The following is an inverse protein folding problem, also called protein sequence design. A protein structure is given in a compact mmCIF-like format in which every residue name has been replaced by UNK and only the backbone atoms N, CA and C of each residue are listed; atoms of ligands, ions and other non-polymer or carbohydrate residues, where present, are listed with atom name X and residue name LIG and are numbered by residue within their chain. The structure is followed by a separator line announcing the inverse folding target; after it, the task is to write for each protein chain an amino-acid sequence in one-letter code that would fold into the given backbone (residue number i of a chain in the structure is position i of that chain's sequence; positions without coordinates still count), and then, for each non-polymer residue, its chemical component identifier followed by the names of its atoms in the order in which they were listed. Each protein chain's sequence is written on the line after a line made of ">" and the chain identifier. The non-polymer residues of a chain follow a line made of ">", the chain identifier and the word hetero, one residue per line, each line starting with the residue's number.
data_IF_939402926833
#
_entry.id   IF_939402926833
#
_cell.length_a   1.000
_cell.length_b   1.000
_cell.length_c   1.000
_cell.angle_alpha   90.00
_cell.angle_beta   90.00
_cell.angle_gamma   90.00
#
_symmetry.space_group_name_H-M   'P 1'
#
loop_
_entity.id
_entity.type
_entity.pdbx_description
1 polymer ?
#
# COMPACT_ATOMS: atom_id res chain seq x y z
N UNK A 1 27.73 20.38 17.07
CA UNK A 1 28.59 20.10 15.92
C UNK A 1 29.07 18.54 16.16
N UNK A 2 28.54 17.65 15.46
CA UNK A 2 28.41 16.46 15.48
C UNK A 2 27.53 15.59 14.44
N UNK A 3 27.89 15.39 13.11
CA UNK A 3 27.67 14.27 12.37
C UNK A 3 28.78 14.10 11.19
N UNK A 4 29.83 13.50 11.05
CA UNK A 4 30.56 13.20 10.20
C UNK A 4 31.20 11.77 10.07
N UNK A 5 31.07 10.85 11.40
CA UNK A 5 32.02 10.05 11.86
C UNK A 5 31.37 8.57 11.29
N UNK A 6 30.29 8.36 9.77
CA UNK A 6 29.73 7.25 9.48
C UNK A 6 30.66 7.32 8.36
N UNK A 7 30.79 7.63 7.02
CA UNK A 7 31.58 7.82 6.15
C UNK A 7 32.89 7.29 5.76
N UNK A 8 33.85 8.06 7.11
CA UNK A 8 35.39 7.26 7.02
C UNK A 8 35.18 5.86 7.41
N UNK A 9 33.91 5.27 7.73
CA UNK A 9 34.61 3.97 8.66
C UNK A 9 34.58 3.14 7.29
N UNK A 10 33.88 3.33 6.02
CA UNK A 10 33.64 2.70 4.72
C UNK A 10 35.31 2.42 3.78
N UNK A 11 35.88 3.62 3.74
CA UNK A 11 36.78 4.41 2.96
C UNK A 11 38.48 3.78 3.75
N UNK A 12 38.11 3.47 5.18
CA UNK A 12 39.02 3.03 5.66
C UNK A 12 39.51 1.45 5.52
N UNK A 13 38.27 0.84 5.49
CA UNK A 13 38.01 -0.22 5.56
C UNK A 13 38.77 -0.94 3.59
N UNK A 14 38.59 -0.24 2.67
CA UNK A 14 38.72 -0.49 1.22
C UNK A 14 40.21 -0.35 1.63
N UNK A 15 40.90 0.66 1.96
CA UNK A 15 42.27 1.13 1.90
C UNK A 15 43.36 -0.05 2.51
N UNK A 16 42.90 -0.98 3.63
CA UNK A 16 43.80 -1.69 4.37
C UNK A 16 43.38 -3.15 2.96
N UNK A 17 42.74 -3.36 1.84
CA UNK A 17 43.03 -4.44 1.12
C UNK A 17 44.54 -4.18 0.28
N UNK A 18 44.74 -5.36 0.56
CA UNK A 18 46.57 -5.26 -0.54
C UNK A 18 46.38 -6.04 -1.50
N UNK A 19 44.56 -7.06 -2.12
CA UNK A 19 44.62 -7.39 -3.05
C UNK A 19 43.23 -8.11 -3.64
N UNK A 20 42.85 -7.56 -4.74
CA UNK A 20 41.19 -7.78 -4.91
C UNK A 20 40.96 -8.98 -4.75
N UNK A 21 41.74 -10.59 -4.98
CA UNK A 21 40.88 -11.57 -4.61
C UNK A 21 41.29 -11.57 -3.06
N UNK A 22 41.63 -10.84 -2.54
CA UNK A 22 41.62 -10.91 -0.92
C UNK A 22 40.60 -11.42 -0.50
N UNK A 23 40.74 -12.38 0.98
CA UNK A 23 39.70 -12.52 1.93
C UNK A 23 38.74 -11.08 2.58
N UNK A 24 39.49 -10.18 2.75
CA UNK A 24 38.63 -8.99 3.49
C UNK A 24 38.33 -8.37 2.27
N UNK A 25 38.68 -8.44 0.96
CA UNK A 25 38.22 -7.66 -0.69
C UNK A 25 36.79 -8.79 -1.18
N UNK A 26 36.68 -9.91 -0.67
CA UNK A 26 35.55 -10.63 -0.90
C UNK A 26 34.10 -10.47 0.28
N UNK A 27 35.25 -10.23 1.33
CA UNK A 27 33.91 -10.15 2.04
C UNK A 27 33.04 -8.43 2.57
N UNK A 28 34.00 -7.64 2.01
CA UNK A 28 33.59 -6.51 1.60
C UNK A 28 32.59 -6.32 0.19
N UNK A 29 33.10 -6.71 -0.65
CA UNK A 29 31.86 -6.90 -1.74
C UNK A 29 30.74 -7.65 -1.54
N UNK A 30 31.13 -8.77 -0.84
CA UNK A 30 29.90 -9.46 -0.37
C UNK A 30 28.79 -8.61 0.44
N UNK A 31 29.27 -7.80 1.18
CA UNK A 31 28.51 -6.61 2.22
C UNK A 31 28.17 -5.32 1.40
N UNK A 32 28.80 -4.78 0.11
CA UNK A 32 28.40 -3.84 -0.53
C UNK A 32 27.22 -4.68 -1.14
N UNK A 33 27.11 -5.51 -2.00
CA UNK A 33 25.82 -6.67 -2.58
C UNK A 33 25.04 -6.37 -1.54
N UNK A 34 25.00 -7.52 -0.79
CA UNK A 34 24.17 -7.11 0.38
C UNK A 34 23.05 -6.02 0.50
N UNK A 35 24.21 -5.07 0.81
CA UNK A 35 23.78 -3.79 1.28
C UNK A 35 23.00 -3.00 0.45
N UNK A 36 23.71 -3.12 -1.11
CA UNK A 36 22.86 -2.21 -2.49
C UNK A 36 21.77 -3.22 -2.37
N UNK A 37 21.34 -4.28 -2.59
CA UNK A 37 20.14 -5.59 -2.60
C UNK A 37 19.27 -5.18 -1.84
N UNK A 38 19.46 -5.04 -0.41
CA UNK A 38 18.41 -4.33 0.59
C UNK A 38 18.22 -2.82 0.14
N UNK A 39 18.91 -1.89 -0.10
CA UNK A 39 18.37 -0.58 -0.54
C UNK A 39 17.61 -0.67 -1.72
N UNK A 40 17.86 -1.56 -2.44
CA UNK A 40 16.54 -1.78 -3.98
C UNK A 40 15.51 -2.06 -3.61
N UNK A 41 15.89 -3.09 -2.84
CA UNK A 41 14.23 -3.60 -2.14
C UNK A 41 13.66 -2.61 -1.58
N UNK A 42 14.09 -1.89 -0.28
CA UNK A 42 13.74 -0.85 -0.16
C UNK A 42 13.47 0.04 -0.80
N UNK A 43 13.63 1.05 -1.99
CA UNK A 43 13.31 1.71 -2.75
C UNK A 43 12.44 1.25 -3.76
N UNK A 44 12.50 -0.36 -3.95
CA UNK A 44 10.99 -0.86 -4.80
C UNK A 44 9.91 -0.66 -4.30
N UNK A 45 9.66 -0.85 -2.36
CA UNK A 45 8.52 -0.91 -1.81
C UNK A 45 8.17 0.77 -1.48
N UNK A 46 9.03 1.58 -1.30
CA UNK A 46 8.83 2.95 -1.46
C UNK A 46 7.99 3.51 -2.61
N UNK A 47 8.60 2.78 -4.20
CA UNK A 47 8.05 3.74 -5.11
C UNK A 47 6.69 2.89 -4.99
N UNK A 48 6.47 1.36 -5.10
CA UNK A 48 4.64 1.39 -5.14
C UNK A 48 4.09 1.83 -4.13
N UNK A 49 4.33 1.92 -2.80
CA UNK A 49 3.99 2.89 -1.67
C UNK A 49 3.70 4.36 -2.62
N UNK A 50 4.24 5.29 -3.04
CA UNK A 50 4.31 6.37 -3.41
C UNK A 50 3.15 6.11 -4.83
N UNK A 51 3.06 5.19 -5.53
CA UNK A 51 2.19 4.79 -7.08
C UNK A 51 1.42 4.55 -6.15
N UNK A 52 0.71 3.92 -5.33
CA UNK A 52 -0.62 3.86 -4.77
C UNK A 52 -0.98 5.51 -3.95
N UNK A 53 -0.14 5.95 -3.23
CA UNK A 53 -0.58 7.08 -2.94
C UNK A 53 -0.87 8.29 -3.98
N UNK A 54 -0.14 8.37 -4.86
CA UNK A 54 -0.60 9.08 -5.67
C UNK A 54 -1.96 8.72 -6.62
N UNK A 55 -1.65 7.70 -6.86
CA UNK A 55 -3.44 6.67 -7.23
C UNK A 55 -5.10 7.16 -6.06
N UNK A 56 -4.62 7.11 -4.78
CA UNK A 56 -5.44 7.82 -3.89
C UNK A 56 -5.79 9.01 -3.89
N UNK A 57 -4.53 9.71 -4.15
CA UNK A 57 -4.98 11.81 -4.13
C UNK A 57 -5.52 11.41 -5.46
N UNK A 58 -5.61 10.78 -6.22
CA UNK A 58 -6.36 11.29 -8.25
C UNK A 58 -8.03 11.00 -7.26
N UNK A 59 -7.85 10.15 -6.63
CA UNK A 59 -9.52 9.84 -6.13
C UNK A 59 -10.26 10.76 -5.10
N UNK A 60 -8.97 11.31 -4.17
CA UNK A 60 -9.04 12.28 -3.40
C UNK A 60 -10.07 13.69 -4.06
N UNK A 61 -9.36 14.17 -5.14
CA UNK A 61 -9.24 15.68 -5.34
C UNK A 61 -10.22 15.16 -6.51
N UNK A 62 -11.05 14.51 -6.98
CA UNK A 62 -12.02 13.52 -8.04
C UNK A 62 -13.56 13.19 -7.14
N UNK A 63 -13.22 13.04 -6.28
CA UNK A 63 -14.85 12.88 -5.37
C UNK A 63 -15.49 13.95 -5.00
N UNK A 64 -17.12 13.58 -5.22
CA UNK A 64 -18.04 14.50 -5.21
C UNK A 64 -17.56 15.11 -3.74
N UNK A 65 -18.34 16.33 -3.08
CA UNK A 65 -18.50 16.53 -1.67
C UNK A 65 -20.07 16.27 -1.16
N UNK A 66 -19.92 14.77 -1.33
CA UNK A 66 -21.15 13.75 -0.18
C UNK A 66 -21.12 13.51 1.41
N UNK A 67 -21.95 13.14 2.08
CA UNK A 67 -21.74 13.22 3.23
C UNK A 67 -21.75 11.27 2.92
N UNK A 68 -22.61 10.75 2.11
CA UNK A 68 -22.57 9.09 2.64
C UNK A 68 -22.48 8.62 0.64
N UNK A 69 -21.61 8.29 0.26
CA UNK A 69 -20.96 7.44 -1.20
C UNK A 69 -21.97 6.33 -1.81
N UNK A 70 -22.91 6.72 -2.18
CA UNK A 70 -23.13 5.58 -2.89
C UNK A 70 -22.75 4.37 -4.27
N UNK A 71 -22.85 2.74 -4.27
CA UNK A 71 -22.61 2.38 -5.12
C UNK A 71 -22.06 3.29 -6.73
N UNK A 72 -23.51 3.36 -6.86
CA UNK A 72 -23.07 4.31 -8.33
C UNK A 72 -22.54 5.40 -8.49
N UNK A 73 -22.63 5.67 -7.02
CA UNK A 73 -21.28 7.33 -7.32
C UNK A 73 -19.63 6.61 -7.73
N UNK A 74 -19.89 5.32 -6.88
CA UNK A 74 -18.39 4.84 -6.88
C UNK A 74 -17.86 4.39 -8.17
N UNK A 75 -18.93 3.36 -9.05
CA UNK A 75 -18.58 3.28 -10.28
C UNK A 75 -18.16 4.64 -11.55
N UNK A 76 -18.95 5.30 -11.04
CA UNK A 76 -19.11 6.96 -12.01
C UNK A 76 -17.85 7.44 -11.47
N UNK A 77 -17.29 7.51 -10.39
CA UNK A 77 -15.87 7.78 -10.25
C UNK A 77 -14.66 6.65 -10.90
N UNK A 78 -15.10 5.24 -10.50
CA UNK A 78 -14.10 4.29 -11.36
C UNK A 78 -13.56 4.97 -13.35
N UNK A 79 -14.92 4.78 -13.61
CA UNK A 79 -15.13 5.64 -14.63
C UNK A 79 -14.71 6.29 -15.36
N UNK A 80 -14.37 7.47 -15.01
CA UNK A 80 -13.80 8.82 -14.71
C UNK A 80 -12.42 8.44 -14.55
N UNK A 81 -11.97 7.40 -13.55
CA UNK A 81 -10.56 6.83 -13.49
C UNK A 81 -10.11 6.65 -14.63
N UNK A 82 -10.81 5.63 -15.02
CA UNK A 82 -10.42 5.10 -16.71
C UNK A 82 -10.29 5.12 -17.62
N UNK A 83 -11.14 6.98 -17.89
CA UNK A 83 -11.10 7.52 -19.05
C UNK A 83 -9.80 8.94 -18.54
N UNK A 84 -9.31 8.77 -17.85
CA UNK A 84 -8.73 9.75 -17.20
C UNK A 84 -6.84 10.33 -18.36
N UNK A 85 -7.29 9.54 -19.65
CA UNK A 85 -6.02 9.77 -20.13
C UNK A 85 -6.66 10.00 -21.49
N UNK A 86 -8.08 9.83 -21.69
CA UNK A 86 -8.76 10.11 -23.13
C UNK A 86 -8.52 10.84 -23.91
N UNK A 87 -8.56 12.48 -23.06
CA UNK A 87 -7.81 13.61 -23.66
C UNK A 87 -6.11 13.66 -23.88
N UNK A 88 -5.67 13.42 -23.43
CA UNK A 88 -3.92 13.10 -23.80
C UNK A 88 -4.09 11.99 -24.96
N UNK A 89 -4.80 10.81 -24.89
CA UNK A 89 -4.85 10.19 -26.44
C UNK A 89 -5.70 11.02 -27.36
N UNK A 90 -6.58 12.01 -27.90
CA UNK A 90 -6.88 12.23 -28.60
C UNK A 90 -5.87 13.54 -28.81
N UNK A 91 -5.39 14.36 -28.16
CA UNK A 91 -4.01 15.17 -28.40
C UNK A 91 -3.10 14.78 -29.35
N UNK A 92 -2.70 13.26 -29.20
CA UNK A 92 -1.80 12.23 -29.55
C UNK A 92 -2.26 12.74 -31.04
N UNK A 93 -3.48 11.70 -30.98
CA UNK A 93 -4.05 11.38 -32.10
C UNK A 93 -4.03 12.56 -33.12
N UNK A 94 -4.00 13.67 -32.96
CA UNK A 94 -4.56 14.52 -33.54
C UNK A 94 -3.26 15.52 -34.22
N UNK A 95 -2.25 14.99 -33.18
CA UNK A 95 -0.75 15.44 -33.83
C UNK A 95 -0.04 14.19 -34.93
N UNK A 96 -0.55 12.99 -34.89
CA UNK A 96 -0.67 11.96 -35.88
C UNK A 96 -1.24 12.01 -37.48
N UNK A 97 -2.46 12.74 -36.57
CA UNK A 97 -3.23 13.24 -38.06
C UNK A 97 -2.50 14.10 -39.09
N UNK A 98 -1.92 15.22 -38.31
CA UNK A 98 -1.33 16.48 -39.26
C UNK A 98 0.40 15.93 -39.42
N UNK A 99 0.04 15.58 -40.82
CA UNK A 99 1.36 15.69 -41.32
C UNK A 99 1.47 14.09 -42.67
N UNK A 100 1.48 14.06 -43.58
CA UNK A 100 1.71 13.26 -44.77
C UNK A 100 3.08 11.85 -44.82
N UNK A 101 4.34 12.66 -43.55
CA UNK A 101 5.52 11.59 -43.64
C UNK A 101 6.37 12.30 -42.36
N UNK A 102 5.55 12.00 -41.13
CA UNK A 102 6.12 12.22 -40.14
C UNK A 102 6.13 11.08 -39.19
N UNK A 103 7.25 10.95 -38.18
CA UNK A 103 7.72 9.40 -37.39
C UNK A 103 6.58 9.75 -36.28
N UNK A 104 6.33 8.36 -35.37
CA UNK A 104 5.00 8.29 -34.73
C UNK A 104 5.58 9.40 -33.24
N UNK A 105 5.41 10.35 -33.48
CA UNK A 105 5.68 11.70 -32.15
C UNK A 105 4.94 10.97 -31.15
N UNK A 106 5.71 10.92 -29.67
CA UNK A 106 5.38 10.44 -28.57
C UNK A 106 4.76 9.21 -28.45
N UNK A 107 5.26 8.16 -29.19
CA UNK A 107 4.96 6.41 -29.30
C UNK A 107 5.52 6.14 -28.25
N UNK A 108 5.91 6.07 -27.24
CA UNK A 108 6.64 5.90 -26.04
C UNK A 108 5.55 6.08 -24.98
N UNK A 109 5.26 7.22 -24.80
CA UNK A 109 4.16 7.59 -23.85
C UNK A 109 3.09 7.43 -24.30
N UNK A 110 2.17 7.27 -25.41
CA UNK A 110 1.18 6.88 -26.19
C UNK A 110 1.40 4.76 -25.64
N UNK A 111 2.27 4.08 -26.13
CA UNK A 111 2.16 2.80 -25.60
C UNK A 111 2.20 2.86 -24.23
N UNK A 112 2.96 4.10 -23.23
CA UNK A 112 2.87 3.17 -22.15
C UNK A 112 1.39 3.51 -21.17
N UNK A 113 0.32 4.50 -21.76
CA UNK A 113 -0.86 4.94 -21.43
C UNK A 113 -1.55 3.83 -21.74
N UNK A 114 -1.48 3.94 -23.02
CA UNK A 114 -2.27 2.04 -23.86
C UNK A 114 -2.13 0.88 -22.59
N UNK A 115 -1.04 0.76 -22.11
CA UNK A 115 -0.71 -0.18 -21.41
C UNK A 115 -1.68 -0.26 -19.76
N UNK A 116 -1.09 0.76 -19.68
CA UNK A 116 -1.92 1.27 -18.27
C UNK A 116 -2.87 1.42 -18.18
N UNK A 117 -3.87 1.66 -19.33
CA UNK A 117 -5.34 2.15 -19.32
C UNK A 117 -5.75 0.55 -19.63
N UNK A 118 -5.61 -0.59 -20.31
CA UNK A 118 -5.48 -1.50 -20.57
C UNK A 118 -5.10 -2.97 -19.10
N UNK A 119 -4.35 -2.61 -18.52
CA UNK A 119 -4.21 -3.03 -17.26
C UNK A 119 -5.25 -2.39 -16.37
N UNK A 120 -5.72 -1.29 -15.82
CA UNK A 120 -6.57 -0.77 -14.96
C UNK A 120 -8.06 -1.46 -15.43
N UNK A 121 -8.45 -1.57 -16.69
CA UNK A 121 -9.45 -1.75 -17.09
C UNK A 121 -9.71 -3.44 -16.49
N UNK A 122 -8.57 -4.61 -16.64
CA UNK A 122 -8.55 -5.66 -16.49
C UNK A 122 -8.42 -5.69 -15.01
N UNK A 123 -8.21 -4.59 -14.41
CA UNK A 123 -8.13 -4.89 -12.90
C UNK A 123 -9.84 -5.21 -12.42
N UNK A 124 -10.23 -3.68 -12.96
CA UNK A 124 -11.29 -3.67 -12.47
C UNK A 124 -12.79 -4.85 -13.29
N UNK A 125 -12.48 -5.31 -14.61
CA UNK A 125 -13.45 -6.27 -15.01
C UNK A 125 -12.94 -7.72 -13.85
N UNK A 126 -12.05 -8.09 -13.35
CA UNK A 126 -11.38 -9.30 -13.18
C UNK A 126 -11.55 -8.86 -11.40
N UNK A 127 -10.39 -8.87 -10.74
CA UNK A 127 -10.08 -8.91 -9.46
C UNK A 127 -10.32 -7.42 -8.68
N UNK A 128 -10.60 -6.38 -9.41
CA UNK A 128 -10.81 -5.14 -8.81
C UNK A 128 -9.90 -4.21 -8.63
N UNK A 129 -10.10 -2.83 -8.74
CA UNK A 129 -9.39 -1.52 -8.01
C UNK A 129 -9.15 -1.64 -6.98
N UNK A 130 -7.54 -1.97 -6.46
CA UNK A 130 -7.65 -0.88 -5.19
C UNK A 130 -8.23 0.27 -4.69
N UNK A 131 -8.75 0.93 -3.85
CA UNK A 131 -9.30 1.80 -3.37
C UNK A 131 -9.78 1.96 -1.56
N UNK A 132 -9.60 3.13 -0.97
CA UNK A 132 -10.15 3.47 0.61
C UNK A 132 -11.41 2.39 0.37
N UNK A 133 -12.32 2.45 1.17
CA UNK A 133 -13.83 2.18 1.58
C UNK A 133 -14.61 3.53 1.53
N UNK A 134 -14.60 4.27 0.55
CA UNK A 134 -15.76 5.35 1.12
C UNK A 134 -17.01 5.00 0.66
N UNK A 135 -17.56 3.54 0.83
CA UNK A 135 -18.68 3.21 1.17
C UNK A 135 -18.95 3.82 2.84
N UNK A 136 -18.38 3.34 3.45
CA UNK A 136 -18.32 3.88 4.73
C UNK A 136 -17.90 5.22 5.09
N UNK A 137 -19.40 5.65 5.91
CA UNK A 137 -18.75 7.21 6.02
C UNK A 137 -17.93 7.77 6.69
N UNK A 138 -17.27 6.52 7.82
CA UNK A 138 -16.07 7.07 8.81
C UNK A 138 -15.20 7.34 7.91
N UNK A 139 -14.60 6.08 7.00
CA UNK A 139 -13.26 6.07 6.12
C UNK A 139 -13.70 7.95 5.37
N UNK A 140 -14.92 7.48 4.64
CA UNK A 140 -14.92 9.19 3.72
C UNK A 140 -14.84 10.36 3.76
N UNK A 141 -15.04 10.46 6.25
CA UNK A 141 -14.96 11.77 6.29
C UNK A 141 -13.30 11.62 6.67
N UNK A 142 -12.62 10.60 7.19
CA UNK A 142 -11.42 10.22 7.06
C UNK A 142 -10.04 10.77 5.59
N UNK A 143 -10.78 10.36 4.70
CA UNK A 143 -10.37 10.15 3.36
C UNK A 143 -10.40 11.80 2.81
N UNK A 144 -11.50 12.60 3.24
CA UNK A 144 -11.60 13.82 2.74
C UNK A 144 -10.78 14.75 3.26
N UNK A 145 -10.67 14.54 4.65
CA UNK A 145 -9.64 15.51 5.72
C UNK A 145 -8.08 15.15 5.22
N UNK A 146 -8.10 13.69 4.52
CA UNK A 146 -6.57 13.51 4.46
C UNK A 146 -5.55 14.46 3.46
N UNK A 147 -4.33 15.10 3.82
CA UNK A 147 -3.71 15.76 2.90
C UNK A 147 -2.83 15.67 2.06
N UNK A 148 -2.61 13.78 1.89
CA UNK A 148 -2.06 13.26 1.12
C UNK A 148 -0.86 12.68 1.64
N UNK A 149 -0.68 13.04 2.91
CA UNK A 149 0.77 12.12 4.07
C UNK A 149 0.32 10.93 3.73
N UNK A 150 1.57 10.34 3.00
CA UNK A 150 1.91 8.70 3.04
C UNK A 150 1.40 8.06 4.18
N UNK A 151 1.82 8.86 5.17
CA UNK A 151 2.09 7.88 6.85
C UNK A 151 0.80 7.23 7.21
N UNK A 152 -0.47 8.10 6.42
CA UNK A 152 -1.51 7.63 7.18
C UNK A 152 -2.28 7.01 6.27
N UNK A 153 -1.92 6.13 5.32
CA UNK A 153 -2.15 5.46 4.38
C UNK A 153 -2.30 3.93 5.33
N UNK A 154 -2.09 3.26 6.25
CA UNK A 154 -2.05 2.55 7.15
C UNK A 154 -3.45 2.66 7.66
N UNK A 155 -4.16 3.61 7.92
CA UNK A 155 -5.13 4.07 9.14
C UNK A 155 -6.36 3.49 8.20
N UNK A 156 -6.49 4.05 6.41
CA UNK A 156 -7.43 3.79 5.77
C UNK A 156 -7.72 1.95 5.87
N UNK A 157 -9.34 1.93 5.73
CA UNK A 157 -9.76 0.59 5.27
C UNK A 157 -9.64 0.62 3.21
N UNK A 158 -8.59 -0.12 3.25
CA UNK A 158 -8.15 -0.31 1.93
C UNK A 158 -8.50 -1.87 1.18
N UNK A 159 -9.55 -1.36 0.19
CA UNK A 159 -10.70 -3.32 -0.65
C UNK A 159 -10.35 -3.11 -2.35
N UNK A 160 -10.59 -3.82 -2.79
CA UNK A 160 -11.32 -4.02 -4.05
C UNK A 160 -12.04 -3.69 -4.81
N UNK A 161 -12.48 -2.77 -5.45
CA UNK A 161 -13.60 -2.65 -6.26
C UNK A 161 -13.38 -3.22 -7.64
N UNK A 162 -14.47 -4.33 -8.02
CA UNK A 162 -14.47 -4.69 -9.04
C UNK A 162 -15.92 -4.47 -9.56
N UNK A 163 -16.43 -3.98 -11.03
CA UNK A 163 -17.33 -3.97 -11.70
C UNK A 163 -18.32 -5.17 -11.63
N UNK A 164 -18.53 -6.17 -10.85
CA UNK A 164 -19.54 -6.96 -10.50
C UNK A 164 -19.72 -7.23 -8.94
N UNK A 165 -18.86 -6.62 -8.10
CA UNK A 165 -18.59 -5.98 -6.69
C UNK A 165 -19.89 -4.67 -6.88
N UNK A 166 -19.97 -3.95 -7.72
CA UNK A 166 -20.23 -2.61 -7.65
C UNK A 166 -21.71 -3.07 -7.59
N UNK A 167 -22.05 -3.60 -9.37
CA UNK A 167 -23.28 -4.11 -9.84
C UNK A 167 -24.28 -4.97 -8.28
N UNK A 168 -23.78 -5.46 -7.95
CA UNK A 168 -24.17 -6.86 -6.68
C UNK A 168 -24.35 -6.38 -5.42
N UNK A 169 -23.91 -4.54 -5.28
CA UNK A 169 -23.55 -4.39 -3.55
C UNK A 169 -25.31 -4.02 -3.25
N UNK A 170 -25.32 -4.75 -2.18
CA UNK A 170 -26.34 -4.39 -1.39
C UNK A 170 -25.89 -3.75 0.02
N UNK A 171 -26.21 -2.52 0.34
CA UNK A 171 -26.15 -1.70 1.56
C UNK A 171 -26.07 -2.31 2.91
N UNK A 172 -25.68 -2.45 4.02
CA UNK A 172 -25.16 -3.14 4.64
C UNK A 172 -27.09 -2.85 5.36
N UNK A 173 -28.11 -3.34 5.37
CA UNK A 173 -29.38 -3.20 6.24
C UNK A 173 -28.90 -2.97 7.66
N UNK A 174 -29.50 -1.68 8.04
CA UNK A 174 -29.49 -1.35 9.71
C UNK A 174 -30.28 -1.79 10.57
N UNK A 175 -29.93 -2.80 10.96
CA UNK A 175 -30.45 -3.48 12.59
C UNK A 175 -31.27 -2.56 13.07
N UNK A 176 -32.28 -2.34 12.87
CA UNK A 176 -33.05 -1.77 13.76
C UNK A 176 -32.91 -2.12 15.01
N UNK A 177 -32.50 -1.50 16.38
CA UNK A 177 -32.43 -1.67 17.51
C UNK A 177 -33.89 -1.93 18.08
N UNK A 178 -34.90 -2.74 18.14
CA UNK A 178 -36.29 -2.36 19.04
C UNK A 178 -35.73 -1.96 20.17
N UNK A 179 -35.81 -0.57 20.36
CA UNK A 179 -35.64 0.20 21.60
C UNK A 179 -37.06 0.57 23.09
N UNK A 180 -36.95 -0.62 22.73
CA UNK A 180 -38.36 -1.32 24.08
C UNK A 180 -37.44 -1.41 25.12
N UNK A 181 -36.80 -0.28 26.14
CA UNK A 181 -36.52 -0.73 27.38
C UNK A 181 -37.85 0.37 27.46
N UNK A 182 -38.50 -0.10 28.73
CA UNK A 182 -38.87 0.96 29.63
C UNK A 182 -38.19 2.11 30.55
N UNK A 183 -38.62 3.08 30.74
CA UNK A 183 -38.54 4.14 31.29
C UNK A 183 -38.76 3.61 32.94
N UNK A 184 -37.63 3.29 33.89
CA UNK A 184 -38.13 3.41 35.41
C UNK A 184 -37.54 4.51 35.44
N UNK A 185 -37.76 5.46 36.37
CA UNK A 185 -37.98 6.93 36.89
C UNK A 185 -37.23 5.91 38.26
N UNK A 186 -36.28 5.91 38.65
CA UNK A 186 -36.11 6.05 40.14
C UNK A 186 -34.94 7.53 40.63
N UNK A 187 -35.44 8.09 41.31
CA UNK A 187 -35.06 9.28 41.79
C UNK A 187 -33.48 10.04 42.36
N UNK A 188 -33.52 10.91 42.05
CA UNK A 188 -31.91 10.89 43.12
C UNK A 188 -32.12 11.64 44.80
N UNK A 189 -31.30 10.93 45.50
CA UNK A 189 -30.71 11.72 46.65
C UNK A 189 -29.63 11.16 47.20
N UNK A 190 -28.92 12.38 48.22
CA UNK A 190 -27.58 12.44 48.09
C UNK A 190 -27.11 11.65 49.53
N UNK A 191 -25.54 12.26 49.23
CA UNK A 191 -24.64 12.06 50.14
C UNK A 191 -24.15 11.12 50.63
N UNK A 192 -23.00 10.35 51.09
CA UNK A 192 -21.90 11.01 52.24
C UNK A 192 -20.78 10.38 51.90
N UNK A 193 -19.59 10.60 52.15
CA UNK A 193 -17.95 10.46 52.44
C UNK A 193 -17.72 9.75 53.36
N UNK A 194 -16.83 9.08 53.35
CA UNK A 194 -15.50 8.89 53.98
C UNK A 194 -14.40 7.84 53.86
N UNK A 195 -13.15 7.76 54.15
CA UNK A 195 -12.18 7.14 53.40
C UNK A 195 -11.73 5.72 53.65
N UNK A 196 -11.28 4.93 53.27
CA UNK A 196 -10.40 4.29 53.96
C UNK A 196 -9.66 3.53 53.08
N UNK A 197 -8.05 3.50 53.18
CA UNK A 197 -6.71 2.79 52.68
C UNK A 197 -6.99 1.82 52.61
N UNK A 198 -6.72 0.71 51.35
CA UNK A 198 -6.18 -0.55 51.67
C UNK A 198 -5.20 -0.85 49.70
N UNK A 199 -4.32 -0.64 50.02
CA UNK A 199 -3.06 -1.38 48.89
C UNK A 199 -2.85 -2.85 48.67
N UNK A 200 -3.02 -3.39 47.61
CA UNK A 200 -2.26 -4.78 47.41
C UNK A 200 -2.10 -4.74 46.17
N UNK A 201 -0.35 -5.00 45.68
CA UNK A 201 0.11 -5.45 44.62
C UNK A 201 0.27 -7.23 44.49
N UNK A 202 0.93 -7.32 43.70
CA UNK A 202 0.54 -8.32 42.67
C UNK A 202 0.59 -10.12 43.03
N UNK A 203 -0.20 -11.04 42.40
CA UNK A 203 0.42 -12.50 42.15
C UNK A 203 0.99 -13.05 40.76
N UNK A 204 2.06 -13.00 40.50
CA UNK A 204 2.66 -14.06 39.73
C UNK A 204 1.99 -15.38 40.26
N UNK A 205 1.81 -16.16 39.16
CA UNK A 205 2.29 -17.83 39.21
C UNK A 205 2.15 -18.33 37.33
N UNK A 206 3.87 -19.08 37.18
CA UNK A 206 3.92 -19.46 35.93
C UNK A 206 3.41 -20.82 35.63
N UNK A 207 3.18 -21.28 34.19
CA UNK A 207 3.99 -21.90 33.87
C UNK A 207 3.42 -22.81 32.64
N UNK A 208 4.36 -22.81 31.64
CA UNK A 208 5.73 -23.25 31.06
C UNK A 208 5.32 -24.68 30.27
N UNK A 209 6.38 -24.87 29.67
CA UNK A 209 6.21 -26.23 28.54
C UNK A 209 5.14 -25.90 26.96
N UNK A 210 5.69 -26.26 25.61
CA UNK A 210 7.07 -27.11 24.86
C UNK A 210 7.34 -26.36 23.83
N UNK A 211 8.31 -26.74 23.80
CA UNK A 211 8.90 -26.13 22.36
C UNK A 211 8.59 -27.98 21.56
N UNK A 212 8.53 -27.47 19.92
CA UNK A 212 8.74 -28.84 19.46
C UNK A 212 9.90 -28.50 18.15
N UNK A 213 10.99 -28.44 18.02
CA UNK A 213 11.64 -28.66 16.49
C UNK A 213 11.53 -29.32 15.60
N UNK A 214 11.58 -29.36 14.15
CA UNK A 214 12.35 -30.20 13.45
C UNK A 214 12.16 -30.05 11.99
N UNK A 215 13.30 -29.39 11.24
CA UNK A 215 13.34 -29.96 9.74
C UNK A 215 13.25 -28.79 8.27
N UNK A 216 14.32 -28.13 8.27
CA UNK A 216 14.42 -27.57 6.92
C UNK A 216 14.60 -28.90 6.08
N UNK A 217 13.87 -28.76 4.76
CA UNK A 217 14.80 -29.53 3.38
C UNK A 217 14.69 -28.93 2.19
N UNK A 218 15.94 -27.94 2.12
CA UNK A 218 16.30 -27.64 0.83
C UNK A 218 16.74 -28.54 -0.22
N UNK A 219 15.87 -28.35 -1.07
CA UNK A 219 16.30 -29.20 -2.18
C UNK A 219 16.72 -28.03 -3.44
N UNK A 220 17.96 -28.30 -3.82
CA UNK A 220 18.29 -27.27 -5.13
C UNK A 220 18.64 -28.00 -6.14
N UNK A 221 17.60 -27.70 -7.30
CA UNK A 221 17.78 -28.31 -8.72
C UNK A 221 19.03 -28.18 -9.56
N UNK A 222 20.15 -29.29 -9.38
CA UNK A 222 21.55 -29.16 -10.18
C UNK A 222 20.75 -29.20 -11.91
N UNK A 223 20.64 -28.15 -12.25
CA UNK A 223 20.77 -27.97 -13.72
C UNK A 223 22.46 -28.39 -14.66
N UNK A 224 22.47 -29.72 -15.04
CA UNK A 224 23.79 -30.00 -15.86
C UNK A 224 23.65 -29.35 -17.22
N UNK A 225 24.30 -28.50 -17.66
CA UNK A 225 24.35 -28.44 -19.11
C UNK A 225 25.62 -28.75 -19.76
N UNK A 226 25.23 -29.63 -20.66
CA UNK A 226 26.15 -30.93 -21.20
C UNK A 226 26.86 -29.98 -22.53
N UNK A 227 28.34 -30.06 -22.69
CA UNK A 227 28.92 -29.61 -23.38
C UNK A 227 28.91 -30.52 -25.13
N UNK A 228 28.24 -29.69 -26.08
CA UNK A 228 28.27 -30.32 -27.37
C UNK A 228 29.16 -29.00 -27.82
N UNK A 229 30.56 -28.87 -28.44
CA UNK A 229 30.89 -29.55 -29.37
C UNK A 229 31.61 -29.42 -30.81
N UNK A 230 32.74 -28.98 -30.76
CA UNK A 230 33.52 -28.61 -31.91
C UNK A 230 33.16 -27.43 -33.32
#
# INVERSE_FOLDING_TARGET
>A
MGKSKLLKKGESKALTISHPNSRKAKALSKQIIKNSTRQKTKMEYAIKRNLFGEKLLWFHDNIEPVEEYTASMLEKLFQKYLSRFDEELEQIAIKHSIGQRQNRQHASREDVIKMTIKRDFEEYNTCGIEMVDVLNKKQLKMFREWDGEMGFLNQFNIRRFSKSFLINYKPPQSKRTNKNRSVSECTDQEMLVAEDNQTCQPTEKTKDVSETEVAQNDVDPTVEVEMEGT
#
